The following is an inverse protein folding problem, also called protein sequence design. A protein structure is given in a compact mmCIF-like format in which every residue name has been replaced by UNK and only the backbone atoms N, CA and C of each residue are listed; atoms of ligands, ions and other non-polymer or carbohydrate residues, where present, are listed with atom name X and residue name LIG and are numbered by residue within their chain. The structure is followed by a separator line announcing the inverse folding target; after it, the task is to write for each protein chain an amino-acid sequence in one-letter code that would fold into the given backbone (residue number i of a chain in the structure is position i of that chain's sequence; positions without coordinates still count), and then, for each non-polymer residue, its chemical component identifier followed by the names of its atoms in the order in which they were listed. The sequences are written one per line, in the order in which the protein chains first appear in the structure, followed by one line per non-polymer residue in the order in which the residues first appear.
data_IF_335830106356
#
_entry.id   IF_335830106356
#
_cell.length_a   1.000
_cell.length_b   1.000
_cell.length_c   1.000
_cell.angle_alpha   90.00
_cell.angle_beta   90.00
_cell.angle_gamma   90.00
#
_symmetry.space_group_name_H-M   'P 1'
#
loop_
_entity.id
_entity.type
_entity.pdbx_description
1 polymer ?
#
# COMPACT_ATOMS: atom_id res chain seq x y z
N UNK A 1 7.93 -13.19 5.07
CA UNK A 1 6.76 -12.16 5.30
C UNK A 1 5.66 -12.38 6.57
N UNK A 2 5.54 -11.74 7.49
CA UNK A 2 4.91 -12.21 8.41
C UNK A 2 3.53 -11.58 8.46
N UNK A 3 2.28 -11.74 9.00
CA UNK A 3 1.01 -11.13 8.86
C UNK A 3 0.12 -11.12 10.17
N UNK A 4 -0.32 -9.94 10.62
CA UNK A 4 -0.98 -9.96 11.28
C UNK A 4 -1.93 -8.23 11.56
N UNK A 5 -2.34 -8.18 12.99
CA UNK A 5 -2.71 -6.65 12.74
C UNK A 5 -1.94 -5.45 13.31
N UNK A 6 -1.52 -4.45 13.01
CA UNK A 6 -0.88 -3.69 13.05
C UNK A 6 -0.12 -3.56 14.17
N UNK A 7 -0.94 -3.23 16.01
CA UNK A 7 -0.14 -3.86 17.07
C UNK A 7 0.65 -5.19 16.98
N UNK A 8 0.78 -5.93 15.90
CA UNK A 8 2.11 -6.72 16.74
C UNK A 8 2.82 -6.61 15.16
N UNK A 9 2.75 -5.56 14.39
CA UNK A 9 3.96 -4.96 13.68
C UNK A 9 4.77 -4.61 14.33
N UNK A 10 6.59 -5.48 14.30
CA UNK A 10 7.54 -4.89 15.20
C UNK A 10 8.08 -3.37 14.74
N UNK A 11 7.48 -2.54 14.66
CA UNK A 11 7.94 -0.94 13.99
C UNK A 11 9.43 -0.44 14.71
N UNK A 12 9.67 -0.77 16.10
CA UNK A 12 11.04 -0.17 16.64
C UNK A 12 11.89 -1.04 15.56
N UNK A 13 11.25 -2.52 15.26
CA UNK A 13 12.73 -3.32 14.70
C UNK A 13 12.68 -3.28 13.52
N UNK A 14 11.77 -3.02 12.52
CA UNK A 14 11.68 -2.84 10.95
C UNK A 14 12.06 -1.23 11.10
N UNK A 15 11.80 0.03 11.66
CA UNK A 15 12.45 1.48 11.67
C UNK A 15 13.50 1.78 12.80
N UNK A 16 14.41 1.18 13.14
CA UNK A 16 15.21 1.52 14.29
C UNK A 16 15.95 2.78 14.11
N UNK A 17 15.53 3.62 13.29
CA UNK A 17 15.89 5.14 13.26
C UNK A 17 14.71 6.00 13.77
N UNK A 18 13.72 5.79 13.80
CA UNK A 18 12.39 6.17 13.94
C UNK A 18 12.39 6.78 16.05
N UNK A 19 11.87 7.97 15.95
CA UNK A 19 12.16 8.35 17.58
C UNK A 19 10.47 8.24 18.20
N UNK A 20 10.26 7.75 19.21
CA UNK A 20 9.09 7.41 20.03
C UNK A 20 8.19 8.34 19.09
N UNK A 21 7.96 9.48 19.37
CA UNK A 21 7.00 10.36 18.76
C UNK A 21 6.75 9.90 17.18
N UNK A 22 7.54 9.07 16.63
CA UNK A 22 7.59 8.76 15.06
C UNK A 22 6.83 7.70 14.71
N UNK A 23 7.37 6.43 16.02
CA UNK A 23 6.18 5.06 16.25
C UNK A 23 4.92 5.78 16.64
N UNK A 24 4.38 6.32 17.09
CA UNK A 24 2.97 6.71 17.77
C UNK A 24 2.69 7.46 16.11
N UNK A 25 3.33 8.31 15.93
CA UNK A 25 2.34 8.42 14.52
C UNK A 25 2.37 8.03 13.73
N UNK A 26 3.02 6.95 13.28
CA UNK A 26 2.93 5.37 12.35
C UNK A 26 1.77 5.08 12.72
N UNK A 27 1.47 4.62 14.08
CA UNK A 27 0.49 3.31 14.77
C UNK A 27 -0.90 4.16 14.86
N UNK A 28 -0.74 6.04 14.98
CA UNK A 28 -2.28 6.60 14.57
C UNK A 28 -2.43 6.48 13.06
N UNK A 29 -1.46 6.66 12.37
CA UNK A 29 -1.96 6.45 10.66
C UNK A 29 -2.41 5.34 10.85
N UNK A 30 -2.01 4.18 11.23
CA UNK A 30 -2.10 2.90 10.99
C UNK A 30 -3.76 2.38 11.34
N UNK A 31 -4.05 2.81 12.36
CA UNK A 31 -4.91 2.73 13.43
C UNK A 31 -6.66 3.42 12.49
N UNK A 32 -6.25 4.39 11.88
CA UNK A 32 -7.20 5.31 11.44
C UNK A 32 -7.26 4.47 9.54
N UNK A 33 -6.46 4.30 9.17
CA UNK A 33 -6.62 3.04 8.26
C UNK A 33 -7.13 1.56 8.57
N UNK A 34 -7.06 1.42 9.92
CA UNK A 34 -7.78 -0.34 9.98
C UNK A 34 -9.28 -0.05 10.58
N UNK A 35 -9.76 1.36 11.16
CA UNK A 35 -10.99 1.93 10.93
C UNK A 35 -11.66 2.26 10.17
N UNK A 36 -11.16 2.23 9.30
CA UNK A 36 -11.12 3.12 7.38
C UNK A 36 -12.10 1.69 7.39
N UNK A 37 -11.36 -0.02 7.35
CA UNK A 37 -11.71 -0.61 6.54
C UNK A 37 -12.27 -1.48 7.97
N UNK A 38 -12.56 -1.73 8.56
CA UNK A 38 -13.62 -2.24 9.97
C UNK A 38 -14.81 -2.91 9.33
N UNK A 39 -14.73 -3.77 9.52
CA UNK A 39 -16.04 -4.83 8.67
C UNK A 39 -15.64 -5.53 6.96
N UNK A 40 -14.64 -5.15 6.61
CA UNK A 40 -14.06 -6.04 5.45
C UNK A 40 -13.36 -6.94 5.92
N UNK A 41 -13.57 -8.06 5.33
CA UNK A 41 -13.04 -9.57 4.99
C UNK A 41 -11.67 -9.15 4.31
N UNK A 42 -10.98 -9.61 5.10
CA UNK A 42 -9.19 -9.40 4.60
C UNK A 42 -8.70 -8.40 4.09
N UNK A 43 -7.58 -7.68 4.92
CA UNK A 43 -6.41 -7.63 4.37
C UNK A 43 -5.78 -7.48 5.83
N UNK A 44 -4.46 -8.44 6.40
CA UNK A 44 -3.43 -8.28 7.57
C UNK A 44 -2.42 -7.65 7.25
N UNK A 45 -1.96 -6.84 7.70
CA UNK A 45 -0.57 -5.74 7.56
C UNK A 45 0.51 -6.88 7.13
N UNK A 46 1.56 -7.03 6.38
CA UNK A 46 2.46 -7.45 6.28
C UNK A 46 3.32 -6.93 6.05
N UNK A 47 4.60 -7.83 7.10
CA UNK A 47 5.87 -7.21 7.08
C UNK A 47 6.99 -8.35 6.89
N UNK A 48 8.38 -7.66 6.62
CA UNK A 48 9.68 -8.55 6.75
C UNK A 48 10.71 -8.02 7.27
N UNK A 49 10.77 -8.79 8.37
CA UNK A 49 12.01 -8.25 9.80
C UNK A 49 13.59 -8.53 8.62
N UNK A 50 13.42 -9.24 7.63
CA UNK A 50 14.86 -9.03 6.85
C UNK A 50 14.60 -8.10 6.00
N UNK A 51 13.77 -7.60 5.75
CA UNK A 51 14.22 -6.08 4.87
C UNK A 51 14.02 -4.99 5.66
N UNK A 52 13.94 -4.93 6.95
CA UNK A 52 14.49 -3.81 7.98
C UNK A 52 15.88 -2.67 7.92
N UNK A 53 16.79 -3.74 7.17
CA UNK A 53 17.57 -3.20 6.70
C UNK A 53 17.49 -2.89 4.77
N UNK A 54 18.37 -2.50 4.49
CA UNK A 54 18.68 -2.09 2.58
C UNK A 54 18.72 -3.76 2.02
N UNK A 55 18.27 -4.40 1.61
CA UNK A 55 18.72 -5.77 1.26
C UNK A 55 19.77 -5.90 -0.18
N UNK A 56 19.89 -4.05 -0.40
CA UNK A 56 20.65 -4.27 -2.16
C UNK A 56 19.65 -4.62 -3.27
N UNK A 57 20.05 -3.65 -4.66
CA UNK A 57 19.48 -4.18 -6.05
C UNK A 57 19.34 -5.81 -6.06
N UNK A 58 18.00 -5.84 -5.77
CA UNK A 58 17.35 -6.97 -6.24
C UNK A 58 16.21 -6.96 -7.07
N UNK A 59 16.00 -8.15 -7.87
CA UNK A 59 14.59 -8.76 -8.94
C UNK A 59 13.20 -8.08 -7.76
N UNK A 60 12.55 -7.20 -7.87
CA UNK A 60 11.57 -6.89 -7.15
C UNK A 60 11.33 -5.69 -6.36
N UNK A 61 10.13 -5.50 -5.96
CA UNK A 61 10.67 -4.21 -5.23
C UNK A 61 10.41 -4.88 -3.62
N UNK A 62 11.61 -4.69 -2.51
CA UNK A 62 11.34 -4.58 -1.23
C UNK A 62 10.53 -4.40 0.11
N UNK A 63 9.37 -5.27 0.09
CA UNK A 63 8.69 -4.75 0.82
C UNK A 63 8.77 -5.08 2.39
N UNK A 64 9.09 -3.66 3.26
CA UNK A 64 9.21 -3.30 4.91
C UNK A 64 7.79 -3.97 5.26
N UNK A 65 6.78 -3.11 4.78
CA UNK A 65 5.69 -2.64 5.86
C UNK A 65 4.32 -2.90 4.89
N UNK A 66 3.50 -3.79 4.68
CA UNK A 66 1.98 -3.29 3.52
C UNK A 66 0.94 -3.64 3.98
N UNK A 67 0.08 -3.29 3.52
CA UNK A 67 -1.33 -3.69 3.38
C UNK A 67 -2.12 -3.60 2.34
N UNK A 68 -2.82 -4.43 2.35
CA UNK A 68 -3.51 -4.30 0.63
C UNK A 68 -5.08 -5.21 0.72
N UNK A 69 -5.82 -3.68 1.16
CA UNK A 69 -7.25 -4.10 1.00
C UNK A 69 -7.73 -4.76 -0.21
N UNK A 70 -8.42 -5.72 -0.39
CA UNK A 70 -9.07 -6.88 -1.66
C UNK A 70 -10.47 -6.30 -1.35
N UNK A 71 -11.14 -6.12 -2.70
CA UNK A 71 -12.14 -6.01 -2.89
C UNK A 71 -12.22 -6.45 -4.15
N UNK A 72 -13.86 -7.38 -4.49
CA UNK A 72 -14.04 -8.22 -5.28
C UNK A 72 -15.25 -7.08 -6.19
N UNK A 73 -15.20 -6.80 -6.99
CA UNK A 73 -16.10 -6.26 -7.78
C UNK A 73 -17.09 -7.46 -8.89
N UNK A 74 -18.12 -7.16 -8.63
CA UNK A 74 -19.49 -7.89 -9.73
C UNK A 74 -19.09 -8.18 -10.38
N UNK A 75 -18.68 -9.34 -11.04
CA UNK A 75 -18.06 -9.74 -12.47
C UNK A 75 -16.76 -10.14 -12.50
N UNK A 76 -15.85 -10.48 -11.27
CA UNK A 76 -14.85 -10.74 -10.82
C UNK A 76 -13.34 -10.03 -11.10
N UNK A 77 -13.95 -8.63 -11.37
CA UNK A 77 -12.55 -7.75 -10.91
C UNK A 77 -12.16 -7.61 -10.03
N UNK A 78 -10.54 -7.65 -9.78
CA UNK A 78 -10.21 -7.60 -8.26
C UNK A 78 -9.47 -5.96 -8.47
N UNK A 79 -9.96 -5.21 -7.52
CA UNK A 79 -9.76 -4.27 -7.22
C UNK A 79 -9.18 -4.15 -6.38
N UNK A 80 -7.53 -3.68 -5.63
CA UNK A 80 -7.15 -3.31 -4.48
C UNK A 80 -6.15 -2.05 -4.38
N UNK A 81 -6.77 -1.87 -2.83
CA UNK A 81 -6.17 -0.26 -2.04
C UNK A 81 -4.78 -0.18 -1.35
N UNK A 82 -3.74 -0.67 -1.95
CA UNK A 82 -2.34 -0.47 -1.53
C UNK A 82 -1.27 0.64 -0.47
N UNK A 83 -1.08 0.20 0.48
CA UNK A 83 -0.12 1.19 1.20
C UNK A 83 1.10 0.21 1.25
N UNK A 84 2.26 0.46 1.23
CA UNK A 84 2.84 0.08 1.65
C UNK A 84 4.49 1.03 1.85
N UNK A 85 5.52 0.39 2.76
CA UNK A 85 7.12 0.91 2.68
C UNK A 85 7.76 0.18 1.82
N UNK A 86 8.75 0.82 1.41
CA UNK A 86 9.55 -0.21 0.38
C UNK A 86 10.66 0.67 0.03
N UNK A 87 11.78 -0.13 -0.07
CA UNK A 87 13.01 0.33 -0.41
C UNK A 87 12.89 0.76 -2.11
N UNK A 88 13.79 1.76 -1.98
CA UNK A 88 14.03 2.14 -3.27
C UNK A 88 15.66 1.34 -4.07
N UNK A 89 15.53 1.71 -5.09
CA UNK A 89 17.03 0.94 -5.88
C UNK A 89 18.36 1.96 -5.49
N UNK A 90 18.08 2.81 -4.81
CA UNK A 90 18.95 4.12 -3.96
C UNK A 90 19.23 3.69 -2.87
N UNK A 91 18.53 2.67 -2.21
CA UNK A 91 18.75 2.69 -0.76
C UNK A 91 18.03 3.24 0.45
N UNK A 92 16.87 4.06 -0.29
CA UNK A 92 16.00 5.02 0.58
C UNK A 92 15.00 4.28 0.38
N UNK A 93 14.13 4.49 1.61
CA UNK A 93 12.84 4.04 2.12
C UNK A 93 11.57 4.89 1.13
N UNK A 94 10.42 4.49 0.34
CA UNK A 94 9.68 5.38 -0.06
C UNK A 94 8.15 4.36 1.00
N UNK A 95 7.24 5.21 0.88
CA UNK A 95 5.67 4.73 0.98
C UNK A 95 5.14 5.08 -0.62
N UNK A 96 4.55 4.14 -0.96
CA UNK A 96 3.60 3.18 -2.18
C UNK A 96 2.20 3.45 -1.47
N UNK A 97 1.17 4.65 -2.15
CA UNK A 97 -0.07 4.23 -1.83
C UNK A 97 -0.89 3.99 -3.31
N UNK A 98 -1.72 3.35 -3.86
CA UNK A 98 -2.34 3.22 -5.32
C UNK A 98 -3.42 2.63 -5.15
N UNK A 99 -4.51 2.56 -5.96
CA UNK A 99 -5.62 1.58 -6.16
C UNK A 99 -5.20 0.42 -7.94
N UNK A 100 -4.76 -0.49 -6.86
CA UNK A 100 -5.08 -1.55 -8.09
C UNK A 100 -5.99 -2.18 -9.12
N UNK A 101 -5.98 -2.30 -10.28
CA UNK A 101 -7.63 -2.62 -11.20
C UNK A 101 -6.72 -3.68 -11.73
N UNK A 102 -7.23 -4.93 -11.88
CA UNK A 102 -6.87 -5.71 -13.13
C UNK A 102 -7.21 -4.87 -14.65
N UNK A 103 -6.31 -5.08 -15.12
CA UNK A 103 -6.18 -3.89 -16.41
C UNK A 103 -6.13 -4.00 -18.05
N UNK A 104 -6.42 -5.96 -17.98
CA UNK A 104 -6.48 -6.28 -19.58
C UNK A 104 -5.58 -5.58 -20.75
N UNK A 105 -5.16 -5.00 -20.34
CA UNK A 105 -3.40 -4.52 -21.50
C UNK A 105 -3.02 -5.67 -22.38
N UNK A 106 -2.88 -5.65 -23.43
CA UNK A 106 -1.98 -6.19 -24.19
C UNK A 106 -0.53 -6.98 -23.88
N UNK A 107 0.24 -6.15 -22.94
CA UNK A 107 1.13 -6.99 -21.79
C UNK A 107 0.45 -7.28 -20.82
N UNK A 108 0.49 -8.20 -20.13
CA UNK A 108 0.19 -8.74 -19.04
C UNK A 108 0.67 -8.15 -17.85
N UNK A 109 0.72 -7.33 -17.39
CA UNK A 109 1.14 -6.63 -16.11
C UNK A 109 0.03 -7.51 -14.44
N UNK A 110 -0.76 -8.45 -14.74
CA UNK A 110 -2.16 -8.45 -13.64
C UNK A 110 -2.87 -6.86 -13.52
N UNK A 111 -2.33 -6.20 -12.97
CA UNK A 111 -3.08 -5.26 -12.19
C UNK A 111 -2.32 -3.66 -12.82
N UNK A 112 -2.66 -2.54 -12.66
CA UNK A 112 -2.45 -1.50 -13.44
C UNK A 112 -2.80 -0.71 -11.87
N UNK A 113 -1.54 0.20 -11.54
CA UNK A 113 -1.74 1.41 -10.13
C UNK A 113 -2.20 2.39 -10.79
N UNK A 114 -3.51 2.97 -10.47
CA UNK A 114 -4.35 4.15 -10.82
C UNK A 114 -4.17 5.16 -9.24
N UNK A 115 -4.17 6.37 -9.51
CA UNK A 115 -3.70 7.34 -8.39
C UNK A 115 -2.81 7.21 -7.49
N UNK A 116 -1.66 6.88 -8.28
CA UNK A 116 -0.89 6.19 -7.23
C UNK A 116 0.15 7.55 -6.92
N UNK A 117 0.66 7.37 -5.65
CA UNK A 117 1.43 8.33 -4.88
C UNK A 117 2.46 7.67 -4.44
N UNK A 118 4.13 8.07 -4.93
CA UNK A 118 4.94 7.39 -4.61
C UNK A 118 5.75 8.63 -3.42
N UNK A 119 6.21 8.75 -2.30
CA UNK A 119 6.60 9.80 -1.51
C UNK A 119 7.96 8.62 -1.11
N UNK A 120 9.08 9.59 -1.75
CA UNK A 120 10.66 9.08 -1.17
C UNK A 120 10.96 9.37 0.65
N UNK A 121 11.22 8.70 1.29
CA UNK A 121 11.76 9.09 2.84
C UNK A 121 13.31 9.99 2.56
N UNK A 122 13.48 11.12 2.91
CA UNK A 122 14.53 11.98 2.87
C UNK A 122 14.71 13.33 3.70
N UNK A 123 15.75 14.24 3.65
CA UNK A 123 15.46 15.31 4.50
C UNK A 123 14.29 15.92 4.59
N UNK A 124 13.61 15.83 3.09
CA UNK A 124 12.26 16.79 3.20
C UNK A 124 11.06 15.78 3.25
N UNK A 125 10.99 15.05 3.65
CA UNK A 125 9.89 13.86 4.45
C UNK A 125 10.51 12.70 4.89
N UNK A 126 9.80 12.88 5.84
CA UNK A 126 10.18 11.78 7.10
C UNK A 126 9.09 10.60 6.64
N UNK A 127 9.51 10.10 7.10
CA UNK A 127 8.85 8.16 7.13
C UNK A 127 7.28 8.21 7.49
N UNK A 128 6.65 8.83 8.73
CA UNK A 128 5.62 9.49 10.09
C UNK A 128 5.14 10.27 8.35
N UNK A 129 5.39 11.34 8.14
CA UNK A 129 4.73 12.38 7.56
C UNK A 129 4.26 11.32 5.87
N UNK A 130 5.14 10.48 5.27
CA UNK A 130 4.98 9.78 4.25
C UNK A 130 3.82 9.13 4.19
N UNK A 131 4.03 8.09 5.70
CA UNK A 131 3.48 6.92 5.63
C UNK A 131 1.74 7.17 6.10
N UNK A 132 1.51 8.50 6.98
CA UNK A 132 -0.06 9.61 7.00
C UNK A 132 -0.25 9.90 5.87
N UNK A 133 0.20 10.40 4.71
CA UNK A 133 0.00 10.67 3.46
C UNK A 133 -0.62 9.74 2.56
N UNK A 134 -0.30 8.71 2.83
CA UNK A 134 -0.43 7.07 2.05
C UNK A 134 -1.68 6.91 2.57
N UNK A 135 -1.77 6.79 4.36
CA UNK A 135 -2.65 6.44 4.90
C UNK A 135 -4.36 7.76 4.48
N UNK A 136 -3.98 8.80 4.42
CA UNK A 136 -5.42 9.83 4.52
C UNK A 136 -5.48 9.16 3.07
N UNK A 137 -5.03 9.20 1.64
CA UNK A 137 -5.10 8.49 0.14
C UNK A 137 -5.81 7.77 0.37
N UNK A 138 -5.69 6.42 1.40
CA UNK A 138 -6.09 4.93 0.88
C UNK A 138 -7.53 4.75 2.09
N UNK A 139 -7.35 5.82 3.30
CA UNK A 139 -8.68 5.87 3.80
C UNK A 139 -9.33 6.70 3.26
N UNK A 140 -9.40 7.98 2.60
CA UNK A 140 -10.41 8.04 1.42
C UNK A 140 -10.88 7.49 -0.12
N UNK A 141 -10.01 6.49 -0.40
CA UNK A 141 -10.66 5.66 -1.36
C UNK A 141 -11.27 4.37 -0.86
N UNK A 142 -11.33 4.26 0.33
CA UNK A 142 -11.81 3.40 1.42
C UNK A 142 -13.76 3.57 2.03
N UNK A 143 -13.80 4.88 1.75
CA UNK A 143 -14.89 5.50 2.10
C UNK A 143 -15.93 5.37 0.57
N UNK A 144 -15.16 5.54 -0.76
CA UNK A 144 -16.27 5.49 -2.24
C UNK A 144 -15.01 6.24 -3.30
N UNK A 145 -15.03 5.06 -4.09
CA UNK A 145 -15.67 4.24 -4.68
C UNK A 145 -15.20 3.04 -5.05
N UNK A 146 -15.83 1.90 -4.32
CA UNK A 146 -15.52 0.26 -4.75
C UNK A 146 -15.66 -0.29 -5.76
N UNK A 147 -16.46 0.43 -7.03
CA UNK A 147 -16.16 -0.15 -7.94
C UNK A 147 -15.39 -0.16 -9.20
N UNK A 148 -14.69 -1.25 -9.54
CA UNK A 148 -13.96 -1.74 -10.38
C UNK A 148 -13.51 -1.08 -11.40
N UNK A 149 -15.08 -0.43 -12.41
CA UNK A 149 -15.15 0.19 -13.62
C UNK A 149 -15.52 1.79 -13.64
N UNK A 150 -15.09 1.80 -12.11
CA UNK A 150 -14.80 3.47 -11.95
C UNK A 150 -13.38 3.85 -12.25
N UNK A 151 -12.99 2.86 -11.45
CA UNK A 151 -11.52 2.87 -11.18
C UNK A 151 -10.56 3.40 -12.63
N UNK A 152 -11.25 1.78 -13.81
CA UNK A 152 -10.71 1.25 -14.64
C UNK A 152 -11.20 2.58 -15.92
N UNK A 153 -12.21 2.94 -15.83
CA UNK A 153 -12.50 4.72 -16.68
C UNK A 153 -11.59 5.83 -16.19
N UNK A 154 -11.74 5.83 -15.11
CA UNK A 154 -10.45 6.91 -14.29
C UNK A 154 -9.22 6.74 -15.41
N UNK A 155 -8.54 5.77 -15.33
CA UNK A 155 -7.20 5.27 -15.73
C UNK A 155 -7.53 5.27 -16.84
N UNK A 156 -8.69 5.04 -18.12
CA UNK A 156 -8.47 5.12 -19.44
C UNK A 156 -8.11 3.40 -19.96
N UNK A 157 -8.67 2.57 -18.87
CA UNK A 157 -8.26 1.19 -19.39
C UNK A 157 -9.06 0.49 -20.59
N UNK A 158 -8.52 -0.27 -21.11
CA UNK A 158 -9.08 -1.05 -21.92
C UNK A 158 -10.81 -1.88 -21.85
N UNK A 159 -11.52 -1.59 -22.36
CA UNK A 159 -12.81 -3.10 -22.18
C UNK A 159 -12.60 -4.27 -21.54
N UNK A 160 -13.21 -4.80 -20.54
CA UNK A 160 -13.00 -6.34 -20.22
C UNK A 160 -13.10 -6.88 -21.69
N UNK A 161 -12.51 -7.98 -22.03
CA UNK A 161 -12.45 -9.04 -22.57
C UNK A 161 -13.57 -10.09 -22.24
N UNK A 162 -14.93 -9.96 -22.93
CA UNK A 162 -16.02 -10.57 -23.16
C UNK A 162 -15.98 -11.81 -23.93
N UNK A 163 -15.53 -13.15 -23.40
CA UNK A 163 -15.58 -14.22 -25.10
C UNK A 163 -16.72 -14.73 -25.58
#
# INVERSE_FOLDING_TARGET
MMRGAFDDVPVTALFPLLEAADVDSLNQAAGTVDTARAGRDTADWEWALEHAGFPGTQLGTPVVLGLDVIEHAEGGDQLEFLLQVVWTDLGRLAVDTAVNVACWCETDHATHDIDALRLVVGEETSLPEAFRAGAERLTGWLADPHDADHWRAKAGLPPRWVP
#
